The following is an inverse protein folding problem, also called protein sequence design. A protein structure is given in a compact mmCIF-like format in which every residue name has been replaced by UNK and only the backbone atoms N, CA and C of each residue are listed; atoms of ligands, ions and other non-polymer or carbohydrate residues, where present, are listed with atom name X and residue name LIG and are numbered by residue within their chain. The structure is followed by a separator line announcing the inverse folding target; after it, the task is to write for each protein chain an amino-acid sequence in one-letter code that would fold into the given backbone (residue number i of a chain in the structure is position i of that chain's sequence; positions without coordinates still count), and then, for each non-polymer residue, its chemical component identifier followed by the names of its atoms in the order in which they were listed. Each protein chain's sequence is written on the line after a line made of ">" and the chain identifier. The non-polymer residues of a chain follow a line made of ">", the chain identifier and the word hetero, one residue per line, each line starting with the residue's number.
data_IF_220160439879
#
_entry.id   IF_220160439879
#
_cell.length_a   1.000
_cell.length_b   1.000
_cell.length_c   1.000
_cell.angle_alpha   90.00
_cell.angle_beta   90.00
_cell.angle_gamma   90.00
#
_symmetry.space_group_name_H-M   'P 1'
#
loop_
_entity.id
_entity.type
_entity.pdbx_description
1 polymer ?
#
# COMPACT_ATOMS: atom_id res chain seq x y z
N UNK A 1 -33.82 -23.38 10.91
CA UNK A 1 -33.36 -21.73 11.21
C UNK A 1 -31.59 -21.93 11.64
N UNK A 2 -31.23 -21.24 10.79
CA UNK A 2 -29.79 -21.37 10.99
C UNK A 2 -29.12 -20.18 11.87
N UNK A 3 -28.35 -20.28 12.53
CA UNK A 3 -27.87 -19.05 13.60
C UNK A 3 -26.54 -18.82 13.64
N UNK A 4 -26.10 -17.79 13.50
CA UNK A 4 -24.76 -16.60 13.11
C UNK A 4 -24.30 -16.07 13.89
N UNK A 5 -22.78 -16.47 14.49
CA UNK A 5 -22.35 -15.33 15.45
C UNK A 5 -20.99 -14.74 14.26
N UNK A 6 -21.35 -13.61 13.91
CA UNK A 6 -20.51 -12.59 13.01
C UNK A 6 -19.30 -11.56 13.84
N UNK A 7 -18.55 -11.77 13.75
CA UNK A 7 -17.43 -10.20 14.54
C UNK A 7 -17.44 -9.29 13.11
N UNK A 8 -17.42 -7.95 13.80
CA UNK A 8 -17.39 -7.01 12.70
C UNK A 8 -16.35 -5.46 13.39
N UNK A 9 -15.86 -5.10 12.65
CA UNK A 9 -14.92 -3.93 13.22
C UNK A 9 -14.99 -3.48 11.99
N UNK A 10 -14.94 -1.94 12.23
CA UNK A 10 -14.05 -1.20 11.17
C UNK A 10 -12.57 0.00 11.81
N UNK A 11 -11.56 -0.21 10.83
CA UNK A 11 -10.82 0.84 11.68
C UNK A 11 -10.50 1.71 10.32
N UNK A 12 -11.15 2.56 11.14
CA UNK A 12 -11.11 3.96 10.88
C UNK A 12 -9.36 4.99 10.80
N UNK A 13 -9.44 5.44 9.60
CA UNK A 13 -7.76 6.07 9.56
C UNK A 13 -6.86 5.29 8.78
N UNK A 14 -7.15 3.48 8.37
CA UNK A 14 -6.09 2.55 8.09
C UNK A 14 -6.64 2.02 6.78
N UNK A 15 -7.61 3.27 5.85
CA UNK A 15 -7.52 3.22 4.17
C UNK A 15 -6.06 3.24 3.60
N UNK A 16 -6.02 2.96 2.58
CA UNK A 16 -4.94 2.98 1.71
C UNK A 16 -4.31 4.88 1.99
N UNK A 17 -5.67 5.07 1.62
CA UNK A 17 -5.25 7.23 1.37
C UNK A 17 -4.91 7.53 2.65
N UNK A 18 -5.57 7.35 3.37
CA UNK A 18 -4.92 7.25 4.99
C UNK A 18 -4.13 7.44 5.53
N UNK A 19 -3.88 5.87 5.35
CA UNK A 19 -2.54 5.65 5.75
C UNK A 19 -0.97 6.09 4.99
N UNK A 20 -1.43 6.41 3.73
CA UNK A 20 -0.37 6.89 3.05
C UNK A 20 -0.14 8.77 3.57
N UNK A 21 -1.46 9.21 3.63
CA UNK A 21 -1.09 10.51 4.53
C UNK A 21 -0.63 10.50 5.51
N UNK A 22 -0.92 9.85 6.42
CA UNK A 22 -0.04 9.49 7.87
C UNK A 22 1.44 9.21 7.90
N UNK A 23 1.69 8.60 6.79
CA UNK A 23 2.97 8.10 6.42
C UNK A 23 4.06 9.45 5.88
N UNK A 24 3.39 10.29 4.82
CA UNK A 24 4.18 11.29 4.21
C UNK A 24 4.07 12.50 5.70
N UNK A 25 2.94 12.54 6.55
CA UNK A 25 2.50 13.50 7.30
C UNK A 25 3.91 13.33 8.90
N UNK A 26 4.02 11.78 8.89
CA UNK A 26 5.05 11.23 9.97
C UNK A 26 6.81 11.87 9.01
N UNK A 27 7.27 11.65 8.40
CA UNK A 27 8.27 11.98 7.60
C UNK A 27 8.52 13.30 7.48
N UNK A 28 7.33 14.19 7.22
CA UNK A 28 7.66 15.51 7.13
C UNK A 28 7.66 16.39 8.37
N UNK A 29 7.41 15.85 9.28
CA UNK A 29 7.36 16.47 10.66
C UNK A 29 8.79 15.74 11.26
N UNK A 30 9.59 14.72 10.86
CA UNK A 30 10.88 14.43 11.43
C UNK A 30 11.70 15.41 10.81
N UNK A 31 11.30 15.46 9.45
CA UNK A 31 12.25 16.11 8.45
C UNK A 31 12.55 17.87 9.12
N UNK A 32 11.18 18.52 9.56
CA UNK A 32 10.93 19.54 10.09
C UNK A 32 11.71 19.86 11.46
N UNK A 33 11.72 19.05 12.04
CA UNK A 33 11.58 18.65 13.52
C UNK A 33 13.77 18.46 13.68
N UNK A 34 13.92 18.00 12.59
CA UNK A 34 16.02 17.84 12.17
C UNK A 34 16.37 19.37 11.14
N UNK A 35 15.59 19.96 10.99
CA UNK A 35 16.13 21.06 9.93
C UNK A 35 16.24 22.15 11.00
N UNK A 36 17.88 22.28 11.00
CA UNK A 36 18.36 23.31 11.85
C UNK A 36 18.17 24.98 11.83
N UNK A 37 17.44 24.95 10.59
CA UNK A 37 17.53 26.38 10.08
C UNK A 37 16.06 26.81 9.26
N UNK A 38 15.91 28.34 8.94
CA UNK A 38 15.12 28.89 8.47
C UNK A 38 15.28 28.80 7.10
N UNK A 39 15.21 27.89 6.25
CA UNK A 39 15.43 27.26 4.99
C UNK A 39 13.72 26.90 4.19
N UNK A 40 13.73 27.55 3.23
CA UNK A 40 12.45 27.70 2.94
C UNK A 40 12.10 26.51 2.23
N UNK A 41 13.19 26.09 1.71
CA UNK A 41 13.06 24.68 0.99
C UNK A 41 13.82 23.36 2.13
N UNK A 42 13.20 22.36 1.96
CA UNK A 42 13.67 21.14 2.79
C UNK A 42 13.65 19.88 1.78
N UNK A 43 14.52 19.00 1.83
CA UNK A 43 14.48 18.08 1.05
C UNK A 43 14.39 16.66 1.40
N UNK A 44 13.81 15.86 1.30
CA UNK A 44 13.72 14.34 1.80
C UNK A 44 13.90 13.44 0.89
N UNK A 45 15.52 13.03 0.92
CA UNK A 45 15.68 12.10 -0.02
C UNK A 45 15.27 10.71 0.42
N UNK A 46 15.54 9.62 -0.16
CA UNK A 46 15.81 8.09 -0.23
C UNK A 46 14.08 7.86 0.53
N UNK A 47 13.00 8.61 0.31
CA UNK A 47 11.37 8.30 0.95
C UNK A 47 10.88 6.50 -0.06
N UNK A 48 11.27 5.71 1.19
CA UNK A 48 11.34 4.39 1.01
C UNK A 48 9.25 4.27 -0.13
N UNK A 49 8.40 4.19 0.57
CA UNK A 49 7.25 4.52 0.00
C UNK A 49 6.97 5.00 -1.34
N UNK A 50 7.66 5.72 -1.80
CA UNK A 50 7.55 6.81 -3.29
C UNK A 50 8.83 5.89 -4.66
N UNK A 51 8.38 5.82 -5.18
CA UNK A 51 8.70 5.18 -6.84
C UNK A 51 10.19 5.86 -6.41
N UNK A 52 10.86 5.32 -7.24
CA UNK A 52 12.39 5.65 -7.69
C UNK A 52 12.79 6.46 -8.62
N UNK A 53 13.07 8.03 -8.04
CA UNK A 53 13.23 9.26 -8.93
C UNK A 53 11.70 9.65 -8.90
N UNK A 54 10.87 9.56 -8.50
CA UNK A 54 9.05 9.98 -8.52
C UNK A 54 9.71 11.29 -7.07
N UNK A 55 9.83 12.55 -7.95
CA UNK A 55 9.69 13.56 -6.72
C UNK A 55 7.96 13.81 -6.84
N UNK A 56 7.68 14.44 -5.54
CA UNK A 56 6.47 15.51 -4.86
C UNK A 56 6.87 16.49 -3.80
N UNK A 57 6.62 17.50 -4.32
CA UNK A 57 6.42 18.45 -3.73
C UNK A 57 5.11 18.84 -2.03
N UNK A 58 5.68 18.89 -1.19
CA UNK A 58 4.63 19.54 -0.23
C UNK A 58 4.89 20.97 0.78
N UNK A 59 3.90 21.68 0.83
CA UNK A 59 3.31 22.71 1.76
C UNK A 59 3.22 22.43 3.20
N UNK A 60 3.86 23.31 4.17
CA UNK A 60 3.31 22.74 5.19
C UNK A 60 4.86 24.02 5.79
N UNK A 61 4.20 24.83 6.92
CA UNK A 61 4.60 25.60 7.90
C UNK A 61 4.99 27.24 6.90
N UNK A 62 4.63 27.29 6.15
CA UNK A 62 5.14 27.89 4.39
C UNK A 62 6.69 27.51 4.25
N UNK A 63 6.80 26.42 4.26
CA UNK A 63 8.12 25.56 4.13
C UNK A 63 7.83 24.79 3.19
N UNK A 64 8.41 25.08 1.27
CA UNK A 64 8.45 23.54 0.54
C UNK A 64 9.24 22.74 0.81
N UNK A 65 8.69 21.10 0.57
CA UNK A 65 9.13 20.01 1.01
C UNK A 65 9.43 19.47 -0.51
N UNK A 66 10.21 19.00 -0.65
CA UNK A 66 10.29 18.10 -1.76
C UNK A 66 11.04 16.85 -1.22
N UNK A 67 10.41 16.10 -1.26
CA UNK A 67 10.25 14.51 -1.49
C UNK A 67 10.71 13.40 -2.43
N UNK A 68 11.63 12.75 -2.55
CA UNK A 68 11.91 11.80 -3.40
C UNK A 68 12.03 10.31 -2.97
N UNK A 69 11.61 9.65 -4.16
CA UNK A 69 11.72 8.13 -3.67
C UNK A 69 12.20 7.56 -3.91
N UNK A 70 12.58 6.59 -3.53
CA UNK A 70 14.04 4.97 -3.26
C UNK A 70 13.15 3.79 -3.69
N UNK A 71 11.84 3.97 -3.74
CA UNK A 71 11.39 2.79 -4.28
C UNK A 71 11.38 1.03 -3.09
N UNK A 72 11.75 1.40 -1.73
CA UNK A 72 12.31 0.09 -0.95
C UNK A 72 11.13 -0.17 -0.58
N UNK A 73 10.56 -1.36 -0.83
CA UNK A 73 9.42 -2.06 -0.21
C UNK A 73 9.90 -3.04 1.02
N UNK A 74 10.99 -2.93 0.90
CA UNK A 74 11.25 -3.71 2.50
C UNK A 74 10.99 -2.55 3.81
N UNK A 75 11.63 -1.26 3.44
CA UNK A 75 12.08 -0.52 4.27
C UNK A 75 10.69 0.39 4.90
N UNK A 76 9.44 0.42 3.38
CA UNK A 76 8.57 1.09 3.39
C UNK A 76 7.59 0.15 4.17
N UNK A 77 8.00 -1.20 3.98
CA UNK A 77 6.73 -2.22 5.06
C UNK A 77 6.98 -1.91 6.48
N UNK A 78 8.30 -2.07 6.69
CA UNK A 78 9.19 -1.84 8.21
C UNK A 78 7.96 -0.28 8.53
N UNK A 79 8.33 0.74 7.95
CA UNK A 79 7.51 2.00 8.03
C UNK A 79 6.43 2.11 8.83
N UNK A 80 5.67 1.75 7.74
CA UNK A 80 4.04 1.33 7.79
C UNK A 80 3.66 0.63 8.97
N UNK A 81 4.38 -0.78 8.96
CA UNK A 81 4.15 -1.34 10.19
C UNK A 81 3.59 -0.49 11.73
N UNK A 82 4.95 0.35 11.93
CA UNK A 82 4.98 1.16 13.41
C UNK A 82 3.54 1.86 13.28
N UNK A 83 3.38 2.37 12.13
CA UNK A 83 1.87 3.45 12.14
C UNK A 83 0.41 2.64 12.46
N UNK A 84 0.36 1.20 12.60
CA UNK A 84 -0.69 0.43 13.66
C UNK A 84 -1.08 0.38 14.52
N UNK A 85 -0.05 0.78 15.45
CA UNK A 85 -0.18 0.93 16.85
C UNK A 85 -0.25 -0.43 17.69
N UNK A 86 0.63 -1.34 17.43
CA UNK A 86 0.82 -2.79 17.65
C UNK A 86 0.90 -2.64 18.94
N UNK A 87 1.48 -1.65 20.05
CA UNK A 87 1.50 -1.63 21.41
C UNK A 87 0.78 -0.81 21.92
N UNK A 88 -0.39 -0.51 21.34
CA UNK A 88 -1.96 -0.04 22.32
C UNK A 88 -2.61 -1.14 23.42
N UNK A 89 -2.98 -0.07 24.17
CA UNK A 89 -3.79 -0.66 25.64
C UNK A 89 -4.76 -1.86 25.42
N UNK A 90 -4.60 -3.17 25.27
CA UNK A 90 -5.66 -4.47 24.98
C UNK A 90 -6.83 -4.36 26.09
N UNK A 91 -7.97 -3.53 26.02
CA UNK A 91 -9.10 -3.62 27.27
C UNK A 91 -9.54 -5.20 27.28
N UNK A 92 -9.56 -5.82 26.06
CA UNK A 92 -10.31 -7.53 25.95
C UNK A 92 -9.36 -7.62 24.83
N UNK A 93 -8.54 -8.97 25.40
CA UNK A 93 -7.49 -10.10 24.74
C UNK A 93 -8.79 -10.89 23.99
N UNK A 94 -8.31 -11.35 22.96
CA UNK A 94 -7.26 -11.27 21.99
C UNK A 94 -7.61 -9.36 21.12
N UNK A 95 -6.47 -8.58 21.09
CA UNK A 95 -6.68 -7.61 20.05
C UNK A 95 -5.60 -7.76 19.02
N UNK A 96 -6.17 -7.08 17.87
CA UNK A 96 -5.60 -6.68 16.39
C UNK A 96 -4.61 -5.75 16.94
N UNK A 97 -4.65 -5.06 15.88
CA UNK A 97 -3.91 -3.46 15.56
C UNK A 97 -4.48 -2.30 16.72
N UNK A 98 -3.93 -1.53 17.23
CA UNK A 98 -4.36 -0.65 18.03
C UNK A 98 -5.44 -0.77 18.99
N UNK A 99 -4.92 -1.78 19.26
CA UNK A 99 -6.08 -2.13 20.52
C UNK A 99 -7.41 -2.86 20.76
N UNK A 100 -7.99 -2.68 19.28
CA UNK A 100 -9.28 -3.51 19.06
C UNK A 100 -9.03 -4.94 19.24
N UNK A 101 -10.04 -5.29 19.89
CA UNK A 101 -10.46 -6.98 20.26
C UNK A 101 -10.77 -7.65 18.77
N UNK A 102 -10.22 -8.88 18.77
CA UNK A 102 -10.34 -9.42 17.59
C UNK A 102 -10.09 -10.47 17.97
N UNK A 103 -11.64 -11.75 17.89
CA UNK A 103 -11.68 -13.16 18.26
C UNK A 103 -10.55 -13.94 17.48
N UNK A 104 -10.22 -14.94 18.41
CA UNK A 104 -9.42 -15.90 18.02
C UNK A 104 -10.00 -16.34 16.26
N UNK A 105 -9.14 -16.83 15.55
CA UNK A 105 -9.58 -17.05 14.09
C UNK A 105 -8.69 -18.27 13.88
N UNK A 106 -9.43 -19.48 14.21
CA UNK A 106 -9.14 -20.48 13.34
C UNK A 106 -8.80 -20.83 11.74
N UNK A 107 -7.84 -20.95 11.97
CA UNK A 107 -7.21 -20.88 9.81
C UNK A 107 -7.50 -21.88 9.13
N UNK A 108 -7.37 -22.76 9.83
CA UNK A 108 -7.39 -24.45 9.44
C UNK A 108 -9.31 -24.71 9.03
N UNK A 109 -10.07 -23.88 9.31
CA UNK A 109 -11.59 -24.02 9.60
C UNK A 109 -12.07 -22.56 8.70
N UNK A 110 -11.34 -21.97 8.13
CA UNK A 110 -11.67 -20.24 7.34
C UNK A 110 -10.95 -19.99 6.84
N UNK A 111 -11.75 -19.44 5.72
CA UNK A 111 -11.30 -18.78 4.14
C UNK A 111 -11.46 -17.21 3.77
N UNK A 112 -10.88 -16.29 3.85
CA UNK A 112 -10.80 -15.10 3.55
C UNK A 112 -10.91 -14.34 2.10
N UNK A 113 -11.77 -13.52 1.82
CA UNK A 113 -11.94 -12.94 0.88
C UNK A 113 -11.27 -11.65 1.16
N UNK A 114 -10.23 -11.23 0.03
CA UNK A 114 -9.84 -9.61 -0.16
C UNK A 114 -10.81 -8.84 -1.12
N UNK A 115 -11.14 -7.89 -0.73
CA UNK A 115 -11.89 -6.45 -1.27
C UNK A 115 -11.27 -5.51 -1.43
N UNK A 116 -11.45 -4.89 -2.28
CA UNK A 116 -11.39 -3.42 -2.92
C UNK A 116 -9.68 -2.85 -2.97
N UNK A 117 -8.90 -2.53 -1.59
CA UNK A 117 -7.47 -2.35 -2.36
C UNK A 117 -6.51 -3.47 -2.20
N UNK A 118 -7.13 -4.60 -1.22
CA UNK A 118 -6.60 -5.91 -1.84
C UNK A 118 -6.51 -6.58 -3.12
N UNK A 119 -7.73 -6.55 -3.88
CA UNK A 119 -8.05 -6.74 -5.14
C UNK A 119 -7.15 -5.62 -6.13
N UNK A 120 -7.70 -4.57 -5.77
CA UNK A 120 -6.93 -3.70 -6.57
C UNK A 120 -5.17 -3.51 -6.92
N UNK A 121 -4.45 -3.77 -5.86
CA UNK A 121 -3.43 -3.70 -6.25
C UNK A 121 -2.50 -5.26 -6.36
N UNK A 122 -3.06 -6.41 -6.31
CA UNK A 122 -2.98 -7.75 -6.39
C UNK A 122 -3.59 -8.12 -8.17
N UNK A 123 -4.63 -7.61 -8.40
CA UNK A 123 -5.09 -7.70 -10.02
C UNK A 123 -3.82 -7.57 -10.43
N UNK A 124 -3.01 -7.84 -11.35
CA UNK A 124 -3.07 -7.36 -13.20
C UNK A 124 -4.18 -8.42 -13.77
N UNK A 125 -4.93 -9.00 -14.87
CA UNK A 125 -6.15 -9.13 -15.68
C UNK A 125 -5.21 -9.45 -16.22
N UNK A 126 -4.43 -10.40 -16.27
CA UNK A 126 -4.24 -11.66 -17.19
C UNK A 126 -3.65 -13.06 -16.45
N UNK A 127 -5.24 -13.99 -16.96
CA UNK A 127 -5.41 -15.17 -17.24
C UNK A 127 -4.12 -16.16 -17.22
N UNK A 128 -3.80 -16.35 -16.05
CA UNK A 128 -3.44 -17.65 -16.09
C UNK A 128 -3.30 -18.92 -14.97
N UNK A 129 -4.50 -19.07 -15.04
CA UNK A 129 -4.85 -20.10 -14.40
C UNK A 129 -6.60 -20.74 -15.31
N UNK A 130 -5.97 -21.28 -16.58
CA UNK A 130 -6.78 -22.67 -17.14
C UNK A 130 -7.03 -23.25 -16.41
N UNK A 131 -8.31 -23.51 -16.16
CA UNK A 131 -9.04 -24.28 -16.47
C UNK A 131 -10.59 -24.39 -17.19
N UNK A 132 -10.30 -24.02 -18.49
CA UNK A 132 -11.20 -23.80 -19.48
C UNK A 132 -12.69 -22.81 -19.40
N UNK A 133 -12.68 -21.61 -20.20
CA UNK A 133 -13.83 -21.30 -20.67
C UNK A 133 -13.53 -19.55 -21.27
N UNK A 134 -13.45 -19.73 -22.71
CA UNK A 134 -13.66 -18.69 -23.69
C UNK A 134 -13.25 -17.29 -22.85
N UNK A 135 -11.92 -16.41 -23.71
CA UNK A 135 -11.70 -15.70 -24.48
C UNK A 135 -13.06 -13.90 -24.32
N UNK A 136 -12.91 -13.42 -23.66
CA UNK A 136 -13.39 -11.91 -23.93
C UNK A 136 -12.15 -11.03 -23.78
N UNK A 137 -11.52 -10.24 -24.89
CA UNK A 137 -9.96 -9.49 -24.75
C UNK A 137 -10.23 -8.21 -24.55
N UNK A 138 -11.19 -7.44 -23.73
CA UNK A 138 -11.13 -6.22 -23.26
C UNK A 138 -11.57 -5.52 -22.18
N UNK A 139 -10.55 -5.98 -21.16
CA UNK A 139 -10.18 -5.82 -19.69
C UNK A 139 -9.13 -6.41 -19.34
N UNK A 140 -7.68 -5.40 -19.32
CA UNK A 140 -6.85 -6.03 -18.48
C UNK A 140 -6.05 -4.42 -17.79
N UNK A 141 -6.59 -4.33 -16.33
CA UNK A 141 -5.73 -3.83 -15.34
C UNK A 141 -4.80 -4.36 -14.67
N UNK A 142 -3.70 -3.94 -14.95
CA UNK A 142 -2.32 -4.65 -14.00
C UNK A 142 -1.59 -3.68 -13.04
N UNK A 143 -1.40 -4.05 -12.17
CA UNK A 143 -0.22 -3.61 -11.42
C UNK A 143 0.69 -4.45 -11.10
N UNK A 144 0.35 -5.90 -10.05
CA UNK A 144 1.46 -6.87 -9.74
C UNK A 144 1.34 -8.22 -10.53
N UNK A 145 -0.24 -8.03 -11.38
CA UNK A 145 -0.35 -9.44 -12.03
C UNK A 145 -0.46 -10.65 -11.02
N UNK A 146 -0.48 -10.64 -9.92
CA UNK A 146 -1.07 -11.70 -8.81
C UNK A 146 -2.44 -12.59 -8.08
N UNK A 147 -3.30 -11.49 -9.16
CA UNK A 147 -5.03 -11.69 -8.74
C UNK A 147 -5.32 -13.39 -8.02
N UNK A 148 -6.23 -13.22 -7.48
CA UNK A 148 -6.64 -14.91 -6.96
C UNK A 148 -5.54 -15.27 -6.06
N UNK A 149 -5.32 -16.47 -5.61
CA UNK A 149 -5.17 -16.86 -4.03
C UNK A 149 -3.84 -16.42 -3.66
N UNK A 150 -4.09 -15.84 -2.71
CA UNK A 150 -2.67 -14.97 -2.07
C UNK A 150 -1.57 -15.83 -1.52
N UNK A 151 -0.16 -15.72 -1.69
CA UNK A 151 0.85 -16.20 -1.63
C UNK A 151 1.72 -14.95 -0.58
N UNK A 152 2.40 -15.21 0.15
CA UNK A 152 3.28 -14.21 0.70
C UNK A 152 4.41 -14.41 -0.08
N UNK A 153 4.78 -14.90 -0.61
CA UNK A 153 6.49 -15.03 -1.53
C UNK A 153 6.03 -14.52 -2.38
N UNK A 154 4.59 -14.82 -3.21
CA UNK A 154 4.68 -14.13 -4.49
C UNK A 154 4.59 -12.51 -4.41
N UNK A 155 3.50 -12.03 -3.14
CA UNK A 155 3.28 -11.34 -3.36
C UNK A 155 4.80 -10.35 -2.96
N UNK A 156 5.54 -10.26 -1.95
CA UNK A 156 6.74 -10.00 -1.70
C UNK A 156 7.34 -9.73 -2.81
N UNK A 157 8.00 -10.67 -3.50
CA UNK A 157 8.47 -10.62 -5.07
C UNK A 157 8.49 -9.36 -6.07
N UNK A 158 6.50 -9.79 -6.08
CA UNK A 158 6.26 -8.81 -7.27
C UNK A 158 5.88 -7.21 -7.00
N UNK A 159 5.74 -6.79 -5.34
CA UNK A 159 5.89 -5.31 -4.81
C UNK A 159 7.04 -5.68 -4.90
N UNK A 160 8.26 -5.55 -4.12
CA UNK A 160 9.66 -5.48 -4.27
C UNK A 160 10.35 -5.11 -5.52
N UNK A 161 9.74 -5.71 -7.15
CA UNK A 161 10.10 -5.46 -8.13
C UNK A 161 9.36 -4.42 -8.96
N UNK A 162 8.08 -4.15 -8.73
CA UNK A 162 7.30 -2.81 -8.92
C UNK A 162 7.99 -1.72 -8.20
N UNK A 163 8.45 -1.61 -7.11
CA UNK A 163 8.88 -0.45 -6.33
C UNK A 163 9.75 -0.31 -6.55
N UNK A 164 10.81 -1.01 -6.93
CA UNK A 164 12.33 -0.81 -7.04
C UNK A 164 12.19 -0.57 -8.82
N UNK A 165 11.52 0.10 -9.59
CA UNK A 165 11.55 0.46 -10.97
C UNK A 165 11.77 1.97 -10.75
N UNK A 166 12.35 2.38 -12.11
CA UNK A 166 12.33 4.06 -11.70
C UNK A 166 11.15 4.07 -12.09
N UNK A 167 10.49 5.69 -11.60
CA UNK A 167 9.45 6.20 -11.98
C UNK A 167 9.40 6.64 -13.44
N UNK A 168 10.71 6.85 -14.12
CA UNK A 168 10.63 7.21 -15.71
C UNK A 168 10.16 5.39 -16.61
N UNK A 169 10.24 4.57 -15.47
CA UNK A 169 9.83 3.15 -16.75
C UNK A 169 8.61 2.92 -16.39
N UNK A 170 7.86 3.47 -14.94
CA UNK A 170 6.80 3.01 -14.51
C UNK A 170 5.76 4.15 -15.38
N UNK A 171 6.39 5.12 -15.80
CA UNK A 171 5.50 6.02 -16.97
C UNK A 171 5.56 5.65 -17.84
N UNK A 172 6.72 4.88 -18.65
CA UNK A 172 6.37 4.18 -20.16
C UNK A 172 5.41 3.40 -20.26
N UNK A 173 5.57 2.28 -19.42
CA UNK A 173 4.63 1.63 -18.95
C UNK A 173 3.21 1.42 -19.29
N UNK A 174 2.65 2.95 -18.34
CA UNK A 174 1.03 3.56 -18.03
C UNK A 174 1.23 4.14 -19.92
N UNK A 175 2.37 4.64 -20.13
CA UNK A 175 1.85 5.20 -21.19
C UNK A 175 1.65 4.15 -22.66
N UNK A 176 2.48 3.09 -22.72
CA UNK A 176 2.38 2.11 -23.75
C UNK A 176 1.12 1.24 -23.60
N UNK A 177 0.53 1.65 -22.56
CA UNK A 177 -1.26 1.28 -22.23
C UNK A 177 -0.94 -0.25 -21.81
N UNK A 178 0.12 -0.62 -21.09
CA UNK A 178 0.22 -2.00 -20.22
C UNK A 178 -0.42 -1.80 -18.82
N UNK A 179 -1.71 -0.53 -18.66
CA UNK A 179 -1.87 -0.88 -17.79
C UNK A 179 -3.59 0.39 -18.02
N UNK A 180 -4.15 -0.25 -19.31
CA UNK A 180 -5.76 0.86 -19.61
C UNK A 180 -6.17 0.94 -17.85
N UNK A 181 -6.20 1.70 -17.86
CA UNK A 181 -8.04 1.98 -16.45
C UNK A 181 -6.87 2.57 -15.24
N UNK A 182 -5.79 2.13 -15.33
CA UNK A 182 -5.24 2.62 -13.62
C UNK A 182 -4.57 4.33 -13.73
N UNK A 183 -5.55 5.31 -13.05
CA UNK A 183 -5.15 6.27 -12.86
C UNK A 183 -3.53 6.61 -12.29
N UNK A 184 -2.94 7.39 -12.71
CA UNK A 184 -1.49 7.68 -12.49
C UNK A 184 -1.28 7.95 -10.99
N UNK A 185 -2.35 8.60 -10.73
CA UNK A 185 -2.10 8.85 -8.93
C UNK A 185 -2.02 7.61 -8.13
N UNK A 186 -2.38 6.17 -9.06
CA UNK A 186 -2.26 5.28 -7.92
C UNK A 186 -1.51 4.54 -8.04
N UNK A 187 -0.23 5.09 -8.88
CA UNK A 187 1.36 4.48 -8.82
C UNK A 187 2.37 5.15 -8.40
N UNK A 188 1.75 5.78 -7.23
CA UNK A 188 2.84 6.83 -6.56
C UNK A 188 2.29 6.55 -4.99
#
# INVERSE_FOLDING_TARGET
>A
MFKYKIYVTTFLGYGVNKAFENYIDRIISIALNASLANSPLIRINDVDCLPRGYSRNYTRNNKTITAIGEGDFVNCAKHLVMLLNLNATCLKKPCSFNGVYQPQINYDLQDFYGFSEFWYTMQGLNNRISCDVAFNPFFIEDILKIGGPYTRLTFLNASTAFCNANWNDIQQWYNDKSHVNVKMDRLV
#
